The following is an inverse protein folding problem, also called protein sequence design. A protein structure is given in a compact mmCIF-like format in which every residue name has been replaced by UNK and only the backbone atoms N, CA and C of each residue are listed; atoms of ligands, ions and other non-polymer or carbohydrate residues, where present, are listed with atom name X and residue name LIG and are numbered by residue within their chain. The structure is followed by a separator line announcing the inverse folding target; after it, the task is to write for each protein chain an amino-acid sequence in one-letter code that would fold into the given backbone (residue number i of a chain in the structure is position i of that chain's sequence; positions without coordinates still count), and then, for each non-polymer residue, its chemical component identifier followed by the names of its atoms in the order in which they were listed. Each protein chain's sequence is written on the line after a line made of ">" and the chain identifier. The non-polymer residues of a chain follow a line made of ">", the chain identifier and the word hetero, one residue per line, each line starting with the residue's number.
data_IF_672565215057
#
_entry.id   IF_672565215057
#
_cell.length_a   1.000
_cell.length_b   1.000
_cell.length_c   1.000
_cell.angle_alpha   90.00
_cell.angle_beta   90.00
_cell.angle_gamma   90.00
#
_symmetry.space_group_name_H-M   'P 1'
#
loop_
_entity.id
_entity.type
_entity.pdbx_description
1 polymer ?
#
# COMPACT_ATOMS: atom_id res chain seq x y z
N UNK A 1 -15.07 7.98 3.09
CA UNK A 1 -14.02 7.68 2.52
C UNK A 1 -12.85 7.18 2.93
N UNK A 2 -12.25 5.73 2.81
CA UNK A 2 -11.33 5.55 3.49
C UNK A 2 -9.73 5.29 2.75
N UNK A 3 -10.21 5.90 1.48
CA UNK A 3 -8.62 6.11 1.07
C UNK A 3 -8.78 7.96 0.03
N UNK A 4 -7.63 8.23 -0.54
CA UNK A 4 -7.49 9.42 -1.31
C UNK A 4 -6.60 8.35 -2.32
N UNK A 5 -6.98 9.18 -3.21
CA UNK A 5 -5.48 8.95 -4.62
C UNK A 5 -4.85 10.30 -5.00
N UNK A 6 -3.54 10.15 -5.38
CA UNK A 6 -2.84 11.31 -6.36
C UNK A 6 -2.00 10.73 -6.84
N UNK A 7 -1.98 11.12 -8.06
CA UNK A 7 -0.77 11.07 -8.74
C UNK A 7 0.18 12.15 -9.34
N UNK A 8 1.69 12.01 -8.52
CA UNK A 8 2.83 13.05 -9.44
C UNK A 8 3.53 12.21 -9.93
N UNK A 9 3.62 12.97 -11.03
CA UNK A 9 4.51 12.13 -12.78
C UNK A 9 3.99 11.18 -12.14
N UNK A 10 5.35 9.81 -12.32
CA UNK A 10 5.21 8.25 -12.71
C UNK A 10 4.75 7.60 -10.89
N UNK A 11 4.43 8.73 -10.26
CA UNK A 11 4.35 7.57 -8.87
C UNK A 11 2.34 8.26 -8.51
N UNK A 12 1.91 7.22 -7.87
CA UNK A 12 0.52 7.13 -7.22
C UNK A 12 0.94 7.53 -5.50
N UNK A 13 0.36 8.08 -4.68
CA UNK A 13 0.25 8.16 -3.39
C UNK A 13 -1.23 7.83 -3.17
N UNK A 14 -0.91 6.69 -2.28
CA UNK A 14 -2.30 6.43 -1.87
C UNK A 14 -2.46 6.64 -0.36
N UNK A 15 -3.53 7.38 0.00
CA UNK A 15 -3.16 7.29 1.43
C UNK A 15 -4.85 7.27 2.24
N UNK A 16 -4.50 5.69 2.83
CA UNK A 16 -5.25 5.01 3.80
C UNK A 16 -6.00 5.70 5.22
N UNK A 17 -7.22 5.39 5.51
CA UNK A 17 -7.58 6.32 6.42
C UNK A 17 -8.49 5.31 7.40
N UNK A 18 -8.38 5.34 8.83
CA UNK A 18 -8.94 4.85 9.46
C UNK A 18 -8.79 2.50 10.12
N UNK A 19 -9.78 2.41 9.84
CA UNK A 19 -9.30 0.75 10.23
C UNK A 19 -9.42 0.09 8.64
N UNK A 20 -8.67 -0.82 8.24
CA UNK A 20 -8.37 -1.36 6.80
C UNK A 20 -8.76 -2.69 7.59
N UNK A 21 -9.90 -3.12 6.49
CA UNK A 21 -10.37 -4.30 6.89
C UNK A 21 -10.99 -5.31 5.64
N UNK A 22 -11.22 -6.53 5.90
CA UNK A 22 -11.57 -6.96 4.55
C UNK A 22 -12.79 -6.63 3.78
N UNK A 23 -13.58 -5.87 4.22
CA UNK A 23 -14.77 -4.91 3.40
C UNK A 23 -14.32 -4.19 2.99
N UNK A 24 -13.31 -3.22 2.95
CA UNK A 24 -12.50 -2.49 2.08
C UNK A 24 -11.76 -2.32 1.39
N UNK A 25 -10.96 -4.26 1.36
CA UNK A 25 -9.63 -4.24 0.58
C UNK A 25 -10.07 -4.47 -0.68
N UNK A 26 -11.44 -5.15 -1.35
CA UNK A 26 -11.49 -5.26 -2.33
C UNK A 26 -11.56 -3.93 -3.34
N UNK A 27 -12.29 -3.18 -2.99
CA UNK A 27 -12.89 -2.02 -3.66
C UNK A 27 -11.42 -1.16 -3.49
N UNK A 28 -10.16 -0.62 -2.73
CA UNK A 28 -9.54 -0.24 -2.65
C UNK A 28 -8.01 -1.24 -3.51
N UNK A 29 -7.95 -1.98 -3.40
CA UNK A 29 -7.34 -2.84 -4.63
C UNK A 29 -7.77 -2.76 -6.30
N UNK A 30 -8.47 -2.67 -6.10
CA UNK A 30 -8.86 -2.94 -7.69
C UNK A 30 -9.34 -1.14 -8.15
N UNK A 31 -9.59 -0.33 -7.66
CA UNK A 31 -9.22 1.10 -7.91
C UNK A 31 -7.41 1.13 -8.13
N UNK A 32 -6.84 0.57 -6.72
CA UNK A 32 -5.29 0.76 -7.20
C UNK A 32 -4.75 0.34 -8.21
N UNK A 33 -4.84 -0.82 -8.52
CA UNK A 33 -4.61 -2.10 -9.48
C UNK A 33 -5.13 -1.21 -11.28
N UNK A 34 -6.18 -0.71 -10.86
CA UNK A 34 -6.56 -0.04 -12.22
C UNK A 34 -5.61 1.13 -12.70
N UNK A 35 -5.78 1.92 -11.66
CA UNK A 35 -5.31 3.35 -11.83
C UNK A 35 -3.51 3.15 -12.29
N UNK A 36 -2.90 1.97 -11.61
CA UNK A 36 -1.44 1.52 -11.98
C UNK A 36 -1.40 1.24 -13.43
N UNK A 37 -2.40 0.45 -13.89
CA UNK A 37 -2.37 0.25 -15.42
C UNK A 37 -2.98 1.47 -16.25
N UNK A 38 -3.97 2.19 -16.22
CA UNK A 38 -4.27 2.74 -16.89
C UNK A 38 -3.00 4.45 -17.41
N UNK A 39 -2.56 4.60 -15.12
CA UNK A 39 -1.98 5.92 -16.06
C UNK A 39 -0.79 6.18 -15.74
N UNK A 40 0.13 4.31 -15.60
CA UNK A 40 1.44 3.95 -16.37
C UNK A 40 2.43 4.48 -15.35
N UNK A 41 1.57 3.64 -13.69
CA UNK A 41 2.13 3.98 -12.52
C UNK A 41 3.39 3.33 -12.49
N UNK A 42 4.56 3.46 -12.13
CA UNK A 42 5.90 2.97 -11.95
C UNK A 42 6.52 3.07 -10.35
N UNK A 43 5.73 3.67 -9.49
CA UNK A 43 6.24 3.84 -8.12
C UNK A 43 4.65 4.14 -7.38
N UNK A 44 4.57 2.89 -6.73
CA UNK A 44 3.06 3.42 -5.63
C UNK A 44 4.09 4.06 -4.41
N UNK A 45 3.53 4.63 -3.74
CA UNK A 45 3.52 5.22 -2.47
C UNK A 45 2.33 5.03 -1.53
N UNK A 46 2.65 3.97 -0.69
CA UNK A 46 1.17 4.21 0.78
C UNK A 46 1.41 4.73 1.54
N UNK A 47 0.72 5.81 1.83
CA UNK A 47 0.69 6.52 3.01
C UNK A 47 -0.39 6.30 4.34
N UNK A 48 0.68 5.34 5.12
CA UNK A 48 -0.65 4.92 6.36
C UNK A 48 -0.50 5.51 7.91
N UNK A 49 -0.10 7.25 7.73
CA UNK A 49 -0.15 7.69 8.71
C UNK A 49 -1.20 8.21 9.45
N UNK A 50 -2.84 7.80 8.93
CA UNK A 50 -4.26 7.92 9.44
C UNK A 50 -4.97 6.43 9.38
N UNK A 51 -4.14 5.54 9.30
CA UNK A 51 -4.60 4.53 9.83
C UNK A 51 -4.31 3.62 11.01
N UNK A 52 -5.39 3.86 11.86
CA UNK A 52 -5.79 3.56 12.84
C UNK A 52 -5.48 1.75 13.24
N UNK A 53 -6.04 1.11 12.43
CA UNK A 53 -5.37 -0.90 12.78
C UNK A 53 -5.58 -0.90 11.23
N UNK A 54 -5.33 -2.28 11.03
CA UNK A 54 -4.84 -3.02 10.00
C UNK A 54 -5.08 -4.54 10.46
N UNK A 55 -6.20 -5.24 9.45
CA UNK A 55 -6.71 -6.76 9.73
C UNK A 55 -5.22 -7.35 8.35
N UNK A 56 -5.20 -8.62 8.98
CA UNK A 56 -4.46 -9.56 7.72
C UNK A 56 -5.01 -9.22 6.33
N UNK A 57 -5.93 -8.93 5.81
CA UNK A 57 -6.47 -8.89 4.58
C UNK A 57 -5.84 -7.54 4.42
N UNK A 58 -5.31 -6.71 5.00
CA UNK A 58 -4.77 -5.17 4.56
C UNK A 58 -3.46 -5.70 4.37
N UNK A 59 -2.81 -6.60 4.89
CA UNK A 59 -1.80 -6.97 4.67
C UNK A 59 -1.52 -7.90 3.47
N UNK A 60 -2.38 -8.66 3.24
CA UNK A 60 -2.71 -9.06 1.44
C UNK A 60 -2.61 -8.20 0.78
N UNK A 61 -3.37 -7.44 0.74
CA UNK A 61 -3.60 -6.17 0.09
C UNK A 61 -2.62 -5.70 -0.58
N UNK A 62 -1.61 -5.22 0.90
CA UNK A 62 -0.39 -4.54 0.34
C UNK A 62 0.48 -5.58 -0.40
N UNK A 63 0.84 -6.67 0.05
CA UNK A 63 1.36 -7.77 -0.22
C UNK A 63 1.06 -8.24 -2.19
N UNK A 64 -0.05 -7.89 -2.35
CA UNK A 64 -0.90 -8.09 -3.69
C UNK A 64 -0.01 -6.93 -4.72
N UNK A 65 -0.51 -5.62 -4.28
CA UNK A 65 0.26 -4.40 -4.86
C UNK A 65 1.48 -4.67 -5.11
N UNK A 66 2.61 -5.29 -3.79
CA UNK A 66 4.21 -4.93 -4.01
C UNK A 66 4.43 -6.22 -5.25
N UNK A 67 3.63 -7.09 -4.96
CA UNK A 67 3.91 -7.88 -6.39
C UNK A 67 3.53 -7.62 -7.65
N UNK A 68 2.83 -7.18 -7.62
CA UNK A 68 1.90 -6.41 -9.12
C UNK A 68 3.44 -5.21 -9.31
N UNK A 69 3.94 -4.61 -8.75
CA UNK A 69 4.52 -3.49 -9.26
C UNK A 69 5.88 -3.96 -9.43
N UNK A 70 6.44 -4.91 -8.89
CA UNK A 70 7.40 -5.58 -9.05
C UNK A 70 7.23 -6.15 -10.54
N UNK A 71 6.48 -7.10 -10.49
CA UNK A 71 6.19 -7.19 -12.26
C UNK A 71 5.88 -6.55 -13.02
N UNK A 72 5.80 -5.31 -12.85
CA UNK A 72 6.15 -4.06 -13.82
C UNK A 72 7.36 -3.39 -14.06
N UNK A 73 8.40 -4.23 -12.73
CA UNK A 73 9.71 -3.38 -12.73
C UNK A 73 9.80 -1.89 -11.82
N UNK A 74 8.67 -1.73 -11.49
CA UNK A 74 8.44 -0.40 -10.31
C UNK A 74 8.71 -0.84 -8.82
N UNK A 75 8.48 0.22 -7.99
CA UNK A 75 8.98 0.04 -6.66
C UNK A 75 7.49 0.57 -6.11
N UNK A 76 7.31 0.23 -4.93
CA UNK A 76 6.81 0.34 -3.76
C UNK A 76 7.23 0.93 -2.35
N UNK A 77 6.45 1.87 -1.68
CA UNK A 77 7.09 2.23 -0.40
C UNK A 77 5.66 2.48 0.40
N UNK A 78 6.07 2.14 1.42
CA UNK A 78 5.06 2.09 2.62
C UNK A 78 5.37 3.55 3.61
N UNK A 79 4.62 4.54 3.76
CA UNK A 79 5.80 5.87 5.08
C UNK A 79 4.20 5.81 5.51
N UNK A 80 5.07 6.79 7.06
CA UNK A 80 4.31 6.90 8.48
C UNK A 80 3.30 6.10 9.28
N UNK A 81 3.93 4.69 9.00
CA UNK A 81 2.83 4.04 9.80
C UNK A 81 2.94 4.00 11.28
N UNK A 82 1.50 4.12 11.93
CA UNK A 82 1.78 4.16 12.88
C UNK A 82 1.99 3.24 14.29
N UNK A 83 2.60 3.10 15.28
CA UNK A 83 3.23 2.09 15.90
C UNK A 83 2.69 0.28 15.79
N UNK A 84 1.09 1.07 16.18
CA UNK A 84 0.37 -0.21 16.19
C UNK A 84 0.24 -1.05 14.71
N UNK A 85 0.57 -0.39 13.87
CA UNK A 85 0.35 -0.51 12.41
C UNK A 85 1.37 -1.16 11.88
N UNK A 86 2.70 -0.52 12.55
CA UNK A 86 4.03 -0.46 12.40
C UNK A 86 4.57 -1.87 12.77
N UNK A 87 3.93 -2.26 13.85
CA UNK A 87 4.02 -3.43 14.28
C UNK A 87 3.92 -4.99 13.98
N UNK A 88 2.41 -4.59 13.01
CA UNK A 88 1.98 -5.46 12.42
C UNK A 88 2.39 -5.68 11.11
N UNK A 89 2.83 -5.26 10.38
CA UNK A 89 3.80 -5.01 9.45
C UNK A 89 5.30 -6.01 9.49
N UNK A 90 5.76 -5.10 10.86
CA UNK A 90 6.73 -6.33 11.23
C UNK A 90 6.53 -7.83 11.71
N UNK A 91 5.91 -8.15 12.92
CA UNK A 91 5.33 -9.27 12.87
C UNK A 91 4.82 -10.53 11.74
N UNK A 92 4.33 -9.79 10.70
CA UNK A 92 3.94 -10.26 9.37
C UNK A 92 4.90 -10.86 8.54
N UNK A 93 5.81 -10.23 8.62
CA UNK A 93 7.37 -9.91 8.12
C UNK A 93 7.50 -9.21 6.61
N UNK A 94 6.89 -8.32 6.62
CA UNK A 94 6.18 -7.89 5.07
C UNK A 94 7.24 -6.62 4.86
N UNK A 95 7.58 -6.08 6.17
CA UNK A 95 8.33 -4.92 6.64
C UNK A 95 9.80 -5.03 5.83
N UNK A 96 10.32 -6.53 5.93
CA UNK A 96 11.69 -7.07 5.30
C UNK A 96 11.47 -6.50 3.77
N UNK A 97 10.73 -6.69 3.16
CA UNK A 97 10.57 -6.87 1.70
C UNK A 97 10.63 -5.36 0.86
N UNK A 98 10.29 -4.10 2.12
CA UNK A 98 10.07 -3.01 2.14
C UNK A 98 11.53 -2.32 2.22
N UNK A 99 12.38 -2.87 3.28
CA UNK A 99 13.27 -2.47 3.73
C UNK A 99 14.98 -2.92 2.69
N UNK A 100 14.54 -3.88 1.84
CA UNK A 100 15.40 -4.23 0.88
C UNK A 100 15.44 -3.74 -0.48
N UNK A 101 14.10 -2.84 -0.71
CA UNK A 101 13.79 -2.50 -1.74
C UNK A 101 13.74 -0.87 -1.37
N UNK A 102 14.11 0.08 -0.27
CA UNK A 102 14.68 1.11 0.22
C UNK A 102 15.66 1.28 0.46
N UNK A 103 16.50 0.46 0.28
CA UNK A 103 17.85 0.48 0.43
C UNK A 103 18.95 0.77 -0.12
#
# INVERSE_FOLDING_TARGET
>A
MRYETEQIGGALVVKLYGEIDQHCVSEIRDDIDRQIAIRNINSLIVDLGAVEFMESSGIGMIMGRYKNMVSRGGKMMLVRPQPQVDKVLELSGIKKLFEKNCG
#
